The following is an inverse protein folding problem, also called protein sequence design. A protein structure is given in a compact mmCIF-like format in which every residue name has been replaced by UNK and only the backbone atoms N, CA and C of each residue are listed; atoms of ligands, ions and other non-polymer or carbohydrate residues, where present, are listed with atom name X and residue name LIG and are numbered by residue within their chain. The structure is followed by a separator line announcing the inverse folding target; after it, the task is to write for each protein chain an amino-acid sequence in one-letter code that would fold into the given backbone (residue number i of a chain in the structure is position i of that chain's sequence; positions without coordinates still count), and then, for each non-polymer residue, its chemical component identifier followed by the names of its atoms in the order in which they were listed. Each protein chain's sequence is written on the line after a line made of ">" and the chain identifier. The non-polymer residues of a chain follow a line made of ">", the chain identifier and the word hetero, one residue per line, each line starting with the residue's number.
data_IF_117336473629
#
_entry.id   IF_117336473629
#
_cell.length_a   1.000
_cell.length_b   1.000
_cell.length_c   1.000
_cell.angle_alpha   90.00
_cell.angle_beta   90.00
_cell.angle_gamma   90.00
#
_symmetry.space_group_name_H-M   'P 1'
#
loop_
_entity.id
_entity.type
_entity.pdbx_description
1 polymer ?
#
# COMPACT_ATOMS: atom_id res chain seq x y z
N UNK A 1 -10.00 -9.39 27.34
CA UNK A 1 -10.84 -8.41 29.03
C UNK A 1 -10.65 -7.03 28.30
N UNK A 2 -11.74 -6.73 28.34
CA UNK A 2 -11.79 -5.13 27.29
C UNK A 2 -12.21 -4.37 29.10
N UNK A 3 -11.70 -3.53 30.17
CA UNK A 3 -12.09 -2.81 31.25
C UNK A 3 -12.80 -4.02 32.40
N UNK A 4 -12.14 -4.92 32.18
CA UNK A 4 -12.57 -6.31 32.92
C UNK A 4 -13.72 -7.06 32.80
N UNK A 5 -14.28 -6.83 31.43
CA UNK A 5 -15.42 -7.43 30.88
C UNK A 5 -14.69 -8.99 29.83
N UNK A 6 -15.10 -10.03 30.07
CA UNK A 6 -14.79 -10.93 28.95
C UNK A 6 -15.93 -10.94 28.04
N UNK A 7 -15.64 -10.60 26.91
CA UNK A 7 -16.28 -10.57 25.75
C UNK A 7 -15.89 -11.68 24.55
N UNK A 8 -17.00 -12.00 23.29
CA UNK A 8 -16.66 -12.70 22.45
C UNK A 8 -16.12 -11.12 21.61
N UNK A 9 -15.09 -11.19 20.29
CA UNK A 9 -14.17 -10.48 19.37
C UNK A 9 -15.34 -10.14 18.66
N UNK A 10 -16.20 -10.98 18.24
CA UNK A 10 -17.41 -11.03 17.21
C UNK A 10 -18.48 -10.00 17.72
N UNK A 11 -18.46 -9.62 19.24
CA UNK A 11 -19.39 -8.70 19.29
C UNK A 11 -18.85 -7.10 19.71
N UNK A 12 -17.94 -7.08 19.17
CA UNK A 12 -16.89 -5.89 20.03
C UNK A 12 -16.86 -5.17 18.90
N UNK A 13 -17.02 -3.49 18.73
CA UNK A 13 -16.58 -2.73 17.45
C UNK A 13 -16.02 -3.13 15.95
N UNK A 14 -16.09 -3.00 15.26
CA UNK A 14 -15.53 -3.18 13.72
C UNK A 14 -13.77 -3.10 14.11
N UNK A 15 -13.52 -1.62 14.91
CA UNK A 15 -12.26 -1.23 15.46
C UNK A 15 -11.35 -2.19 16.24
N UNK A 16 -11.86 -2.44 17.30
CA UNK A 16 -11.71 -3.81 18.44
C UNK A 16 -11.16 -4.92 17.52
N UNK A 17 -12.47 -5.33 16.89
CA UNK A 17 -11.90 -6.66 15.83
C UNK A 17 -11.16 -6.23 14.85
N UNK A 18 -10.46 -5.30 14.34
CA UNK A 18 -9.57 -5.48 13.31
C UNK A 18 -8.27 -5.25 14.20
N UNK A 19 -8.30 -4.35 15.54
CA UNK A 19 -7.10 -4.32 16.60
C UNK A 19 -6.16 -5.91 16.82
N UNK A 20 -7.01 -6.76 17.12
CA UNK A 20 -6.85 -8.05 17.61
C UNK A 20 -6.57 -8.79 16.35
N UNK A 21 -7.32 -8.40 15.15
CA UNK A 21 -6.37 -8.91 14.00
C UNK A 21 -5.35 -8.70 13.79
N UNK A 22 -4.84 -7.60 13.85
CA UNK A 22 -3.60 -6.87 13.41
C UNK A 22 -2.74 -7.45 14.31
N UNK A 23 -3.04 -7.27 15.52
CA UNK A 23 -1.66 -8.17 16.90
C UNK A 23 -1.72 -9.41 16.48
N UNK A 24 -2.82 -10.17 16.27
CA UNK A 24 -2.69 -11.86 15.78
C UNK A 24 -1.57 -12.02 14.72
N UNK A 25 -2.07 -10.94 13.76
CA UNK A 25 -0.69 -10.95 12.51
C UNK A 25 0.44 -10.44 12.64
N UNK A 26 0.56 -10.06 13.81
CA UNK A 26 2.05 -9.69 14.49
C UNK A 26 2.31 -10.68 14.90
N UNK A 27 2.12 -11.20 16.19
CA UNK A 27 2.18 -12.33 16.58
C UNK A 27 2.25 -13.68 15.68
N UNK A 28 1.44 -14.06 14.88
CA UNK A 28 1.63 -14.93 13.83
C UNK A 28 2.94 -14.73 12.30
N UNK A 29 3.58 -13.57 12.76
CA UNK A 29 4.68 -13.34 11.94
C UNK A 29 5.74 -13.66 12.30
N UNK A 30 6.64 -14.46 11.46
CA UNK A 30 7.71 -14.89 12.27
C UNK A 30 8.76 -14.15 12.69
N UNK A 31 9.09 -14.42 14.03
CA UNK A 31 10.04 -14.08 14.67
C UNK A 31 11.20 -13.61 14.58
N UNK A 32 11.45 -12.27 14.38
CA UNK A 32 12.57 -11.66 14.11
C UNK A 32 13.72 -12.37 14.25
N UNK A 33 13.70 -13.05 15.41
CA UNK A 33 15.29 -13.29 16.16
C UNK A 33 15.39 -15.24 15.68
N UNK A 34 14.25 -15.45 14.95
CA UNK A 34 14.30 -16.62 14.30
C UNK A 34 14.50 -16.52 12.79
N UNK A 35 14.49 -15.28 12.24
CA UNK A 35 15.34 -15.04 11.16
C UNK A 35 16.09 -14.28 11.26
N UNK A 36 17.00 -13.86 11.98
CA UNK A 36 17.94 -13.76 12.38
C UNK A 36 19.13 -14.67 12.45
N UNK A 37 18.84 -15.34 13.35
CA UNK A 37 19.18 -16.86 13.17
C UNK A 37 19.84 -17.94 12.53
N UNK A 38 18.65 -17.70 11.07
CA UNK A 38 19.12 -17.97 10.17
C UNK A 38 19.77 -17.51 9.03
N UNK A 39 20.56 -16.46 9.62
CA UNK A 39 20.75 -15.21 8.75
C UNK A 39 22.37 -15.22 9.47
N UNK A 40 22.50 -16.11 10.49
CA UNK A 40 24.02 -15.88 11.35
C UNK A 40 24.66 -16.67 10.40
N UNK A 41 25.94 -16.33 9.55
CA UNK A 41 26.71 -17.42 8.84
C UNK A 41 27.35 -17.94 10.04
N UNK A 42 27.46 -19.70 9.69
CA UNK A 42 28.73 -20.21 10.71
C UNK A 42 30.10 -19.76 10.05
N UNK A 43 31.00 -19.87 11.18
CA UNK A 43 31.78 -19.83 11.23
C UNK A 43 32.56 -20.91 9.95
N UNK A 44 33.11 -20.74 8.85
CA UNK A 44 33.87 -21.54 8.29
C UNK A 44 32.81 -22.03 6.55
N UNK A 45 31.29 -21.01 6.69
CA UNK A 45 30.53 -21.90 6.02
C UNK A 45 31.00 -21.26 4.44
N UNK A 46 30.91 -21.46 3.53
CA UNK A 46 30.85 -21.07 2.04
C UNK A 46 29.55 -20.62 1.59
N UNK A 47 29.70 -19.21 0.89
CA UNK A 47 28.46 -18.31 0.61
C UNK A 47 27.34 -18.74 -0.05
N UNK A 48 27.89 -20.12 -0.93
CA UNK A 48 26.87 -21.00 -1.46
C UNK A 48 25.97 -22.01 -0.25
N UNK A 49 26.71 -22.19 0.84
CA UNK A 49 26.04 -23.28 1.59
C UNK A 49 25.50 -22.52 2.26
N UNK A 50 25.74 -21.30 2.73
CA UNK A 50 24.93 -20.52 3.29
C UNK A 50 23.46 -19.95 2.68
N UNK A 51 23.61 -19.73 1.68
CA UNK A 51 22.64 -19.68 0.52
C UNK A 51 21.47 -20.99 0.86
N UNK A 52 22.16 -22.10 0.37
CA UNK A 52 21.35 -23.05 0.20
C UNK A 52 20.65 -23.37 1.68
N UNK A 53 21.34 -23.16 2.87
CA UNK A 53 20.47 -23.62 4.14
C UNK A 53 19.59 -22.73 4.32
N UNK A 54 19.97 -21.25 3.56
CA UNK A 54 18.60 -20.02 3.76
C UNK A 54 17.80 -20.44 3.52
N UNK A 55 17.44 -20.72 2.11
CA UNK A 55 16.66 -21.06 1.09
C UNK A 55 15.89 -22.22 1.74
N UNK A 56 16.58 -23.33 2.55
CA UNK A 56 15.78 -24.42 2.56
C UNK A 56 15.09 -24.20 4.06
N UNK A 57 16.20 -23.40 5.38
CA UNK A 57 14.87 -22.82 6.30
C UNK A 57 14.19 -21.87 5.85
N UNK A 58 13.85 -21.53 4.67
CA UNK A 58 12.62 -20.32 4.53
C UNK A 58 11.65 -21.02 3.94
N UNK A 59 12.00 -22.17 2.90
CA UNK A 59 11.05 -23.34 2.49
C UNK A 59 10.69 -23.94 3.47
N UNK A 60 10.71 -23.77 4.65
CA UNK A 60 10.06 -24.83 5.98
C UNK A 60 9.32 -23.89 6.74
N UNK A 61 9.10 -22.68 6.70
CA UNK A 61 8.06 -21.62 6.79
C UNK A 61 7.02 -21.85 6.65
N UNK A 62 5.88 -21.57 6.94
CA UNK A 62 4.17 -21.80 6.35
C UNK A 62 4.50 -20.44 5.98
N UNK A 63 3.84 -20.36 4.91
CA UNK A 63 3.40 -19.45 4.02
C UNK A 63 2.06 -18.43 4.42
N UNK A 64 2.39 -17.54 4.93
CA UNK A 64 0.75 -16.43 5.10
C UNK A 64 0.52 -16.23 3.96
N UNK A 65 -0.39 -16.02 3.59
CA UNK A 65 -1.64 -14.86 2.68
C UNK A 65 -2.20 -13.98 3.92
N UNK A 66 -2.41 -12.78 3.51
CA UNK A 66 -3.40 -11.58 4.37
C UNK A 66 -3.82 -11.20 3.22
N UNK A 67 -4.94 -11.78 3.47
CA UNK A 67 -5.99 -11.01 2.00
C UNK A 67 -7.37 -9.55 2.66
N UNK A 68 -7.30 -8.25 2.58
CA UNK A 68 -7.80 -7.31 3.29
C UNK A 68 -8.71 -6.66 2.54
N UNK A 69 -9.83 -7.26 2.30
CA UNK A 69 -10.89 -5.95 1.71
C UNK A 69 -11.23 -5.09 2.54
N UNK A 70 -11.21 -3.59 1.52
CA UNK A 70 -11.41 -1.92 2.40
C UNK A 70 -10.85 -2.04 4.00
N UNK A 71 -9.70 -2.00 4.41
CA UNK A 71 -9.10 -1.87 5.59
C UNK A 71 -9.21 -0.44 6.26
N UNK A 72 -9.55 0.81 5.10
CA UNK A 72 -9.97 1.63 5.60
C UNK A 72 -11.42 1.57 6.79
N UNK A 73 -12.15 0.82 6.50
CA UNK A 73 -13.71 0.73 7.11
C UNK A 73 -13.38 0.73 8.55
N UNK A 74 -14.58 1.86 9.04
CA UNK A 74 -14.12 2.32 10.53
C UNK A 74 -13.23 2.66 11.31
N UNK A 75 -12.02 3.13 10.33
CA UNK A 75 -10.97 3.72 10.97
C UNK A 75 -10.89 5.05 10.79
N UNK A 76 -10.40 5.98 11.50
CA UNK A 76 -9.87 7.29 11.72
C UNK A 76 -8.72 7.31 10.43
N UNK A 77 -8.55 8.65 9.98
CA UNK A 77 -7.54 8.75 9.04
C UNK A 77 -5.97 8.60 9.40
N UNK A 78 -5.68 8.62 10.81
CA UNK A 78 -4.60 8.73 11.44
C UNK A 78 -4.05 6.95 11.51
N UNK A 79 -5.08 6.12 12.16
CA UNK A 79 -5.18 4.57 12.15
C UNK A 79 -4.95 4.28 10.24
N UNK A 80 -5.77 4.51 9.78
CA UNK A 80 -5.68 4.20 8.72
C UNK A 80 -4.31 4.16 8.21
N UNK A 81 -3.62 5.09 8.08
CA UNK A 81 -2.15 5.52 7.79
C UNK A 81 -0.74 4.55 8.56
N UNK A 82 -1.51 4.57 9.96
CA UNK A 82 -0.64 3.40 10.93
C UNK A 82 -1.21 2.09 10.35
N UNK A 83 -2.02 1.63 10.17
CA UNK A 83 -2.33 0.19 9.58
C UNK A 83 -1.45 0.02 8.24
N UNK A 84 -1.88 0.51 7.40
CA UNK A 84 -1.09 0.65 5.96
C UNK A 84 0.51 0.58 6.31
N UNK A 85 0.95 1.28 7.13
CA UNK A 85 2.03 1.02 7.37
C UNK A 85 3.29 -0.36 8.25
N UNK A 86 1.49 -1.11 8.96
CA UNK A 86 1.75 -2.16 9.54
C UNK A 86 1.95 -3.35 8.91
N UNK A 87 0.82 -3.00 7.88
CA UNK A 87 0.85 -4.05 6.35
C UNK A 87 2.00 -4.23 5.49
N UNK A 88 2.64 -2.84 5.29
CA UNK A 88 4.45 -2.78 4.26
C UNK A 88 5.25 -3.72 5.12
N UNK A 89 5.34 -3.10 6.38
CA UNK A 89 6.46 -4.46 7.22
C UNK A 89 5.91 -5.13 7.29
N UNK A 90 4.97 -5.55 7.41
CA UNK A 90 4.51 -7.27 7.87
C UNK A 90 4.76 -8.03 6.11
N UNK A 91 4.80 -7.24 4.95
CA UNK A 91 4.94 -8.07 3.94
C UNK A 91 6.44 -7.87 3.46
N UNK A 92 6.95 -7.52 4.07
CA UNK A 92 8.58 -7.38 3.77
C UNK A 92 9.57 -8.87 5.02
N UNK A 93 8.25 -9.42 5.07
CA UNK A 93 8.43 -10.41 6.10
C UNK A 93 9.10 -11.57 5.15
N UNK A 94 9.88 -12.71 5.66
CA UNK A 94 9.81 -14.02 4.63
C UNK A 94 8.01 -14.61 4.60
N UNK A 95 7.99 -15.56 3.95
CA UNK A 95 6.92 -16.17 3.52
C UNK A 95 5.72 -15.15 3.92
N UNK A 96 5.62 -14.44 4.03
CA UNK A 96 4.23 -13.11 4.10
C UNK A 96 3.89 -12.25 2.89
N UNK A 97 2.52 -12.37 2.46
CA UNK A 97 2.26 -12.04 1.15
C UNK A 97 0.96 -11.18 1.43
N UNK A 98 0.47 -9.77 1.13
CA UNK A 98 -0.43 -9.50 2.17
C UNK A 98 -1.09 -8.57 0.66
N UNK A 99 -2.37 -9.16 -0.01
CA UNK A 99 -2.85 -8.40 -0.55
C UNK A 99 -4.15 -7.32 -0.33
N UNK A 100 -4.12 -6.71 -0.78
CA UNK A 100 -5.06 -5.26 -0.31
C UNK A 100 -5.96 -4.91 -1.38
N UNK A 101 -7.55 -5.01 -1.05
CA UNK A 101 -8.28 -3.95 -2.15
C UNK A 101 -8.87 -2.97 -1.15
N UNK A 102 -8.54 -1.69 -1.80
CA UNK A 102 -8.88 -0.36 -1.25
C UNK A 102 -9.58 0.10 -2.15
N UNK A 103 -10.37 1.47 -1.52
CA UNK A 103 -10.60 2.80 -1.86
C UNK A 103 -9.85 3.85 -1.60
N UNK A 104 -8.64 3.85 -0.48
CA UNK A 104 -7.98 4.66 0.62
C UNK A 104 -7.05 4.76 0.28
N UNK A 105 -6.70 6.47 -0.32
CA UNK A 105 -5.16 6.98 -0.74
C UNK A 105 -4.53 6.69 0.43
N UNK A 106 -4.58 5.92 1.37
CA UNK A 106 -3.94 6.01 2.84
C UNK A 106 -3.14 4.68 2.35
N UNK A 107 -3.65 3.96 2.01
CA UNK A 107 -3.46 2.79 1.44
C UNK A 107 -2.12 2.36 0.20
N UNK A 108 -2.22 3.79 -0.68
CA UNK A 108 -1.33 3.30 -1.94
C UNK A 108 0.13 4.07 -1.14
N UNK A 109 1.14 2.96 -1.41
CA UNK A 109 2.19 3.41 -0.99
C UNK A 109 3.17 3.64 -1.66
N UNK A 110 3.91 4.71 -2.16
CA UNK A 110 5.18 4.78 -3.10
C UNK A 110 6.11 3.91 -3.71
N UNK A 111 6.63 3.82 -2.18
CA UNK A 111 7.58 2.56 -2.22
C UNK A 111 7.18 1.12 -2.53
N UNK A 112 5.90 0.67 -3.61
CA UNK A 112 5.06 -0.54 -3.68
C UNK A 112 4.27 -0.17 -4.95
N UNK A 113 5.01 1.00 -5.91
CA UNK A 113 4.22 1.67 -7.20
C UNK A 113 4.15 0.30 -7.78
N UNK A 114 4.85 -1.02 -8.67
CA UNK A 114 5.15 -1.93 -8.68
C UNK A 114 4.02 -3.15 -8.30
N UNK A 115 3.49 -2.81 -7.50
CA UNK A 115 2.39 -3.75 -6.61
C UNK A 115 1.30 -3.29 -6.72
N UNK A 116 0.91 -1.76 -7.54
CA UNK A 116 -0.39 -1.33 -7.82
C UNK A 116 -1.24 -1.99 -8.83
N UNK A 117 -2.51 -1.95 -8.37
CA UNK A 117 -3.34 -2.88 -9.79
C UNK A 117 -4.24 -1.76 -9.88
N UNK A 118 -5.11 -0.93 -10.61
CA UNK A 118 -5.65 -0.56 -10.66
C UNK A 118 -7.10 -1.11 -11.57
N UNK A 119 -8.21 -1.47 -11.02
CA UNK A 119 -9.27 -2.07 -11.43
C UNK A 119 -9.90 -1.23 -11.63
N UNK A 120 -10.62 -1.40 -12.71
CA UNK A 120 -12.11 -0.08 -13.92
C UNK A 120 -13.23 -1.39 -14.63
N UNK A 121 -14.39 -0.75 -14.32
CA UNK A 121 -15.33 -1.71 -14.45
C UNK A 121 -16.04 -0.97 -15.13
N UNK A 122 -16.46 -0.88 -16.86
CA UNK A 122 -16.85 -0.14 -17.56
C UNK A 122 -17.86 -1.26 -18.73
N UNK A 123 -18.76 -0.97 -18.83
CA UNK A 123 -19.83 -1.69 -19.73
C UNK A 123 -19.97 -3.24 -19.52
N UNK A 124 -19.64 -3.58 -18.29
CA UNK A 124 -19.80 -4.91 -18.00
C UNK A 124 -18.76 -5.64 -18.03
N UNK A 125 -17.38 -5.10 -18.43
CA UNK A 125 -15.82 -5.50 -18.29
C UNK A 125 -15.10 -5.09 -17.55
N UNK A 126 -14.50 -5.59 -16.36
CA UNK A 126 -12.82 -5.76 -15.82
C UNK A 126 -11.96 -5.51 -16.79
N UNK A 127 -11.47 -4.23 -16.29
CA UNK A 127 -9.77 -3.89 -17.09
C UNK A 127 -9.34 -3.83 -16.05
N UNK A 128 -7.91 -4.50 -15.69
CA UNK A 128 -6.66 -4.05 -15.26
C UNK A 128 -5.47 -3.40 -15.87
N UNK A 129 -5.50 -1.81 -14.87
CA UNK A 129 -4.12 -1.22 -15.60
C UNK A 129 -3.03 -1.40 -14.47
N UNK A 130 -2.07 -1.54 -14.79
CA UNK A 130 -0.79 -1.56 -13.63
C UNK A 130 0.61 -0.97 -14.72
N UNK A 131 1.36 -0.12 -14.03
CA UNK A 131 2.54 -0.18 -14.46
C UNK A 131 3.67 -0.48 -13.41
N UNK A 132 5.37 -0.43 -13.90
CA UNK A 132 6.12 -0.95 -13.13
C UNK A 132 7.32 0.38 -13.19
N UNK A 133 8.48 1.19 -12.34
CA UNK A 133 9.47 1.64 -12.11
C UNK A 133 10.19 1.44 -13.25
N UNK A 134 10.03 0.06 -13.88
CA UNK A 134 10.90 -0.08 -15.14
C UNK A 134 9.74 0.58 -16.74
N UNK A 135 9.07 0.01 -16.48
CA UNK A 135 8.17 1.10 -17.74
C UNK A 135 8.35 2.04 -17.87
N UNK A 136 7.85 3.02 -16.17
CA UNK A 136 8.12 4.22 -16.56
C UNK A 136 9.14 4.76 -16.90
N UNK A 137 10.43 4.14 -16.53
CA UNK A 137 12.03 4.24 -16.46
C UNK A 137 12.15 3.98 -18.36
N UNK A 138 11.62 3.04 -19.17
CA UNK A 138 11.64 3.19 -20.74
C UNK A 138 10.64 4.10 -21.45
N UNK A 139 10.16 4.45 -21.13
CA UNK A 139 8.72 5.55 -21.57
C UNK A 139 9.70 6.98 -21.92
N UNK A 140 10.09 7.20 -20.10
CA UNK A 140 10.56 8.61 -20.22
C UNK A 140 11.98 8.88 -20.70
N UNK A 141 12.57 7.82 -20.65
CA UNK A 141 14.13 7.79 -20.96
C UNK A 141 14.93 7.68 -19.77
N UNK A 142 14.72 7.80 -18.55
CA UNK A 142 15.33 8.09 -17.34
C UNK A 142 15.57 6.92 -16.72
N UNK A 143 16.67 6.64 -15.61
CA UNK A 143 17.20 5.18 -15.41
C UNK A 143 15.79 5.25 -13.60
N UNK A 144 15.79 3.70 -13.90
CA UNK A 144 15.27 3.38 -12.68
C UNK A 144 15.17 4.15 -11.58
N UNK A 145 16.33 3.77 -11.04
CA UNK A 145 16.76 4.67 -9.71
C UNK A 145 16.09 6.36 -9.48
N UNK A 146 16.44 6.87 -10.84
CA UNK A 146 15.83 8.00 -10.97
C UNK A 146 14.44 8.68 -11.01
N UNK A 147 13.37 7.13 -11.71
CA UNK A 147 11.99 6.92 -11.64
C UNK A 147 11.60 6.95 -10.38
N UNK A 148 12.38 5.45 -9.53
CA UNK A 148 12.08 5.12 -8.11
C UNK A 148 12.01 6.06 -7.23
N UNK A 149 13.38 7.17 -7.29
CA UNK A 149 13.00 8.09 -6.69
C UNK A 149 12.34 9.37 -6.40
N UNK A 150 12.07 9.50 -7.87
CA UNK A 150 10.80 10.96 -8.12
C UNK A 150 9.32 10.57 -7.45
N UNK A 151 9.14 8.90 -7.52
CA UNK A 151 7.96 8.48 -7.19
C UNK A 151 7.97 9.09 -5.91
N UNK A 152 9.01 8.12 -5.27
CA UNK A 152 8.72 8.52 -3.38
C UNK A 152 8.79 9.92 -3.27
N UNK A 153 9.60 10.91 -3.87
CA UNK A 153 9.88 11.97 -3.82
C UNK A 153 8.25 13.32 -3.64
N UNK A 154 7.70 12.90 -5.00
CA UNK A 154 6.48 13.29 -5.59
C UNK A 154 5.50 12.81 -5.69
N UNK A 155 5.05 11.67 -4.75
CA UNK A 155 3.96 11.27 -4.62
C UNK A 155 3.07 11.00 -3.33
N UNK A 156 2.59 12.56 -2.85
CA UNK A 156 2.36 12.50 -1.66
C UNK A 156 0.81 11.66 -1.64
N UNK A 157 0.62 11.47 -0.17
CA UNK A 157 -0.83 11.00 -0.40
C UNK A 157 -2.06 12.16 -0.82
N UNK A 158 -2.11 12.84 -1.24
CA UNK A 158 -2.93 14.03 -2.30
C UNK A 158 -2.73 13.74 -3.65
N UNK A 159 -1.48 13.12 -4.20
CA UNK A 159 -1.16 12.44 -5.25
C UNK A 159 -1.67 11.26 -5.42
N UNK A 160 -2.01 9.94 -4.41
CA UNK A 160 -2.79 9.24 -4.30
C UNK A 160 -4.45 9.09 -4.87
N UNK A 161 -5.06 10.15 -4.45
CA UNK A 161 -6.40 10.60 -4.54
C UNK A 161 -6.45 10.28 -6.12
N UNK A 162 -5.83 10.72 -7.27
CA UNK A 162 -5.76 10.56 -8.27
C UNK A 162 -5.76 8.96 -8.86
N UNK A 163 -5.33 7.94 -8.12
CA UNK A 163 -5.27 6.45 -8.52
C UNK A 163 -6.76 6.21 -8.32
N UNK A 164 -7.81 7.07 -7.94
CA UNK A 164 -9.27 7.00 -8.06
C UNK A 164 -10.39 7.84 -8.76
N UNK A 165 -9.40 8.55 -9.48
CA UNK A 165 -10.31 9.52 -9.99
C UNK A 165 -10.79 9.21 -11.40
N UNK A 166 -12.22 9.17 -11.99
CA UNK A 166 -12.07 8.96 -13.27
C UNK A 166 -11.13 9.71 -14.74
N UNK A 167 -10.77 11.14 -14.07
CA UNK A 167 -9.63 12.09 -14.88
C UNK A 167 -8.98 12.78 -14.13
N UNK A 168 -7.63 12.64 -14.73
CA UNK A 168 -6.77 14.00 -13.46
C UNK A 168 -6.24 14.54 -14.27
N UNK A 169 -6.27 15.83 -13.72
CA UNK A 169 -5.72 17.51 -14.44
C UNK A 169 -4.57 17.65 -13.55
N UNK A 170 -3.08 17.53 -14.12
CA UNK A 170 -1.96 17.89 -14.08
C UNK A 170 -1.95 19.26 -13.68
N UNK A 171 -1.59 20.21 -13.14
CA UNK A 171 -1.13 21.26 -13.23
C UNK A 171 0.36 21.85 -12.86
N UNK A 172 0.86 23.15 -12.71
CA UNK A 172 1.94 23.41 -12.06
C UNK A 172 2.36 23.60 -10.67
N UNK A 173 1.25 24.54 -10.52
CA UNK A 173 1.27 24.67 -8.86
C UNK A 173 0.32 25.21 -8.12
N UNK A 174 -0.01 24.70 -7.02
CA UNK A 174 -1.50 25.24 -6.01
C UNK A 174 -1.88 26.69 -6.78
N UNK A 175 -1.46 27.27 -6.88
CA UNK A 175 -2.28 28.64 -7.47
C UNK A 175 -2.86 28.19 -8.51
N UNK A 176 -2.70 27.47 -9.77
CA UNK A 176 -2.69 26.97 -10.83
C UNK A 176 -4.48 26.02 -10.72
N UNK A 177 -4.47 25.10 -9.32
CA UNK A 177 -4.95 24.45 -8.79
C UNK A 177 -6.61 24.96 -8.14
N UNK A 178 -6.10 26.52 -7.39
CA UNK A 178 -7.27 26.54 -6.94
C UNK A 178 -8.11 27.92 -8.24
N UNK A 179 -7.21 28.36 -9.06
CA UNK A 179 -7.72 29.01 -9.97
C UNK A 179 -8.58 27.62 -10.77
N UNK A 180 -8.05 26.66 -11.42
CA UNK A 180 -9.33 25.73 -11.93
C UNK A 180 -10.61 25.16 -10.90
N UNK A 181 -10.11 25.25 -10.34
CA UNK A 181 -11.64 24.64 -9.32
C UNK A 181 -12.17 25.99 -9.09
N UNK A 182 -11.86 27.16 -9.03
CA UNK A 182 -12.13 28.44 -9.19
C UNK A 182 -13.34 28.90 -10.41
N UNK A 183 -12.74 28.55 -11.46
CA UNK A 183 -13.22 28.48 -12.84
C UNK A 183 -14.17 27.96 -12.90
N UNK A 184 -14.02 26.25 -12.48
CA UNK A 184 -15.31 25.00 -12.79
C UNK A 184 -16.40 24.84 -11.74
N UNK A 185 -16.01 25.93 -10.45
CA UNK A 185 -16.86 26.20 -10.21
C UNK A 185 -17.76 27.00 -10.25
N UNK A 186 -17.80 28.15 -11.13
CA UNK A 186 -17.98 29.61 -11.52
C UNK A 186 -18.90 29.35 -12.83
N UNK A 187 -18.60 27.79 -14.05
CA UNK A 187 -19.05 27.58 -14.64
C UNK A 187 -20.51 26.36 -13.80
N UNK A 188 -20.46 26.58 -12.99
CA UNK A 188 -21.31 25.66 -12.71
C UNK A 188 -20.72 23.93 -12.73
N UNK A 189 -19.71 23.85 -12.93
CA UNK A 189 -19.25 22.48 -12.91
C UNK A 189 -18.61 21.79 -11.45
N UNK A 190 -19.34 20.80 -10.90
CA UNK A 190 -18.68 20.20 -9.80
C UNK A 190 -18.29 19.24 -10.30
N UNK A 191 -16.57 19.12 -9.90
CA UNK A 191 -15.25 18.26 -10.57
C UNK A 191 -15.56 16.95 -9.59
N UNK A 192 -15.79 17.05 -8.47
CA UNK A 192 -15.95 15.81 -7.39
C UNK A 192 -17.26 15.06 -8.41
N UNK A 193 -18.50 15.54 -8.63
CA UNK A 193 -19.46 14.78 -9.35
C UNK A 193 -18.93 14.71 -10.59
N UNK A 194 -17.91 14.96 -11.23
CA UNK A 194 -17.53 14.41 -12.32
C UNK A 194 -16.43 13.50 -12.41
N UNK A 195 -15.83 13.14 -11.27
CA UNK A 195 -14.79 12.19 -10.89
C UNK A 195 -13.35 13.04 -11.03
N UNK A 196 -13.15 14.12 -11.34
CA UNK A 196 -12.20 14.93 -12.07
C UNK A 196 -10.94 15.27 -10.55
N UNK A 197 -10.11 15.30 -10.72
CA UNK A 197 -8.96 15.84 -9.43
C UNK A 197 -8.18 16.49 -9.78
N UNK A 198 -7.97 17.30 -9.54
CA UNK A 198 -6.78 18.38 -9.83
C UNK A 198 -5.83 18.08 -8.83
N UNK A 199 -4.36 18.13 -9.20
CA UNK A 199 -3.30 17.78 -8.84
C UNK A 199 -1.82 18.78 -9.70
N UNK A 200 -1.54 19.45 -8.30
CA UNK A 200 -0.52 20.30 -8.45
C UNK A 200 0.79 18.91 -8.66
N UNK A 201 1.41 19.54 -9.28
CA UNK A 201 3.39 18.68 -9.84
C UNK A 201 4.19 19.63 -9.13
N UNK A 202 3.88 20.49 -8.18
CA UNK A 202 5.15 21.07 -7.50
C UNK A 202 5.30 20.64 -5.98
#
# INVERSE_FOLDING_TARGET
>A
TIAGVTNDVSRQGHGVQRAVMISMFQVMAPDEDLTRKTHEAHEGEDEHAAQARLEQSLGALPSIVVAIEEPEIYQHPVRARAFARTLLELSGQPNVQVLLATHSPYFIQPEQFDALHRFTYTQGETSVATASVASVAAASGLKDDSVAKAIVAHVPTEFSEGFFADAVVLVEGQTDRIVMEAVASKLGKDLDRLGVTVLSVE
#
